data_IF_367892403621
#
_entry.id   IF_367892403621
#
_cell.length_a   1.000
_cell.length_b   1.000
_cell.length_c   1.000
_cell.angle_alpha   90.00
_cell.angle_beta   90.00
_cell.angle_gamma   90.00
#
_symmetry.space_group_name_H-M   'P 1'
#
loop_
_entity.id
_entity.type
_entity.pdbx_description
1 polymer ?
#
# COMPACT_ATOMS: atom_id res chain seq x y z
N UNK A 1 5.50 6.76 -34.09
CA UNK A 1 5.52 5.88 -32.83
C UNK A 1 4.90 4.72 -32.24
N UNK A 2 6.41 3.85 -31.38
CA UNK A 2 6.62 2.81 -31.62
C UNK A 2 5.32 2.38 -30.32
N UNK A 3 4.35 1.58 -30.53
CA UNK A 3 3.37 0.97 -29.47
C UNK A 3 4.22 -0.03 -28.81
N UNK A 4 4.21 0.65 -27.16
CA UNK A 4 4.43 -0.14 -26.48
C UNK A 4 3.61 -1.01 -25.89
N UNK A 5 3.32 -2.48 -26.02
CA UNK A 5 2.16 -4.01 -25.78
C UNK A 5 2.48 -3.85 -24.38
N UNK A 6 1.47 -4.28 -23.42
CA UNK A 6 1.94 -4.61 -21.99
C UNK A 6 0.46 -5.37 -22.18
N UNK A 7 1.05 -6.39 -21.34
CA UNK A 7 -0.19 -7.73 -20.45
C UNK A 7 -1.19 -7.84 -19.54
N UNK A 8 -1.27 -6.57 -19.10
CA UNK A 8 -1.94 -6.19 -18.26
C UNK A 8 -1.67 -4.44 -18.20
N UNK A 9 -2.91 -4.04 -17.62
CA UNK A 9 -3.07 -2.60 -17.21
C UNK A 9 -3.48 -2.70 -15.53
N UNK A 10 -2.76 -1.93 -14.58
CA UNK A 10 -3.23 -1.90 -13.40
C UNK A 10 -3.76 0.00 -13.16
N UNK A 11 -4.87 -0.19 -12.75
CA UNK A 11 -5.18 1.63 -13.03
C UNK A 11 -5.54 1.50 -11.15
N UNK A 12 -4.76 2.92 -10.58
CA UNK A 12 -4.43 2.99 -9.05
C UNK A 12 -3.15 2.17 -8.60
N UNK A 13 -2.35 3.25 -8.46
CA UNK A 13 -1.01 2.68 -7.38
C UNK A 13 -1.22 2.22 -5.86
N UNK A 14 -2.08 2.01 -5.67
CA UNK A 14 -2.25 1.79 -4.18
C UNK A 14 -2.02 0.54 -4.10
N UNK A 15 -1.47 0.11 -2.84
CA UNK A 15 -1.13 -1.19 -2.31
C UNK A 15 -1.75 -2.60 -3.07
N UNK A 16 -3.13 -2.28 -2.90
CA UNK A 16 -3.82 -3.41 -3.74
C UNK A 16 -3.21 -3.63 -5.10
N UNK A 17 -3.16 -2.31 -6.22
CA UNK A 17 -2.69 -2.02 -7.48
C UNK A 17 -1.66 -2.66 -7.53
N UNK A 18 -0.89 -2.61 -6.37
CA UNK A 18 0.88 -2.67 -6.35
C UNK A 18 0.92 -4.19 -6.60
N UNK A 19 0.40 -4.77 -5.47
CA UNK A 19 0.37 -6.13 -4.85
C UNK A 19 -0.03 -7.29 -6.03
N UNK A 20 -1.58 -6.34 -7.31
CA UNK A 20 -1.82 -7.11 -8.46
C UNK A 20 -0.81 -7.00 -9.15
N UNK A 21 -0.01 -6.05 -9.64
CA UNK A 21 1.12 -5.22 -10.29
C UNK A 21 1.87 -6.73 -10.14
N UNK A 22 2.84 -6.86 -9.11
CA UNK A 22 4.00 -7.04 -8.76
C UNK A 22 3.51 -8.78 -8.66
N UNK A 23 2.45 -9.71 -8.19
CA UNK A 23 1.91 -10.51 -9.34
C UNK A 23 1.87 -11.23 -10.62
N UNK A 24 1.41 -10.36 -11.22
CA UNK A 24 1.62 -10.52 -12.80
C UNK A 24 2.62 -10.68 -13.10
N UNK A 25 3.73 -9.41 -12.95
CA UNK A 25 4.67 -9.47 -13.23
C UNK A 25 5.74 -10.40 -12.87
N UNK A 26 5.75 -11.34 -11.51
CA UNK A 26 6.17 -12.41 -11.33
C UNK A 26 5.75 -14.09 -11.62
N UNK A 27 4.62 -13.69 -12.48
CA UNK A 27 4.44 -14.57 -13.34
C UNK A 27 5.04 -14.08 -14.87
N UNK A 28 5.60 -13.28 -15.13
CA UNK A 28 6.31 -13.18 -16.16
C UNK A 28 5.36 -12.17 -17.50
N UNK A 29 4.69 -11.57 -16.58
CA UNK A 29 3.73 -10.26 -17.32
C UNK A 29 4.25 -9.26 -17.58
N UNK A 30 4.37 -8.30 -18.37
CA UNK A 30 4.58 -7.13 -18.48
C UNK A 30 3.06 -6.23 -18.19
N UNK A 31 3.67 -5.29 -17.02
CA UNK A 31 2.61 -4.49 -16.47
C UNK A 31 2.43 -3.13 -16.91
N UNK A 32 1.68 -2.52 -16.77
CA UNK A 32 1.49 -1.01 -17.01
C UNK A 32 0.85 -0.32 -15.86
N UNK A 33 1.55 0.18 -14.70
CA UNK A 33 0.67 0.61 -13.26
C UNK A 33 0.44 2.54 -14.05
N UNK A 34 -0.84 2.93 -13.64
CA UNK A 34 -0.95 4.15 -13.80
C UNK A 34 -1.63 4.68 -12.39
N UNK A 35 -1.23 5.34 -11.71
CA UNK A 35 -1.27 6.44 -10.54
C UNK A 35 -1.56 7.89 -11.11
N UNK A 36 -2.70 8.22 -10.17
CA UNK A 36 -3.35 9.74 -10.56
C UNK A 36 -2.10 10.85 -9.84
N UNK A 37 -1.72 10.19 -8.83
CA UNK A 37 -0.66 10.82 -7.68
C UNK A 37 0.46 10.78 -7.94
N UNK A 38 0.83 12.09 -7.50
CA UNK A 38 2.62 11.79 -7.34
C UNK A 38 3.30 10.93 -6.57
N UNK A 39 3.49 10.02 -5.89
CA UNK A 39 3.61 9.05 -5.23
C UNK A 39 2.54 7.81 -5.34
N UNK A 40 2.99 6.50 -4.97
CA UNK A 40 2.36 5.17 -4.61
C UNK A 40 2.26 5.10 -3.63
N UNK A 41 1.46 3.75 -3.30
CA UNK A 41 0.90 3.22 -1.73
C UNK A 41 -0.30 3.76 -1.47
N UNK A 42 -1.11 4.76 -1.72
CA UNK A 42 -2.23 4.90 -2.16
C UNK A 42 -2.96 5.34 -0.12
N UNK A 43 -4.12 4.41 -0.20
CA UNK A 43 -4.04 4.70 1.71
C UNK A 43 -3.37 4.25 2.27
N UNK A 44 -2.27 3.57 2.05
CA UNK A 44 -1.13 2.68 2.75
C UNK A 44 0.14 3.97 2.78
N UNK A 45 -0.39 5.34 2.29
CA UNK A 45 0.82 6.63 2.33
C UNK A 45 0.33 6.90 3.71
N UNK A 46 1.29 7.28 4.93
CA UNK A 46 1.26 7.76 5.85
C UNK A 46 1.16 9.57 5.65
N UNK A 47 0.64 9.63 6.36
CA UNK A 47 0.75 11.70 6.07
C UNK A 47 0.63 11.98 7.89
N UNK A 48 1.06 13.50 7.85
CA UNK A 48 0.91 13.73 9.09
C UNK A 48 0.11 14.76 9.68
N UNK A 49 -0.96 14.27 9.91
CA UNK A 49 -2.30 15.35 9.74
C UNK A 49 -2.26 16.27 10.65
N UNK A 50 -1.60 15.62 11.90
CA UNK A 50 -1.08 16.84 13.16
C UNK A 50 0.06 18.11 13.26
N UNK A 51 0.36 19.54 13.08
CA UNK A 51 1.19 20.24 13.31
C UNK A 51 1.85 20.03 14.33
N UNK A 52 3.06 20.47 14.02
CA UNK A 52 3.92 20.28 15.07
C UNK A 52 3.89 18.70 16.51
N UNK A 53 3.23 17.93 15.83
CA UNK A 53 3.35 16.54 15.95
C UNK A 53 4.04 15.82 15.55
N UNK A 54 5.03 14.85 15.39
CA UNK A 54 5.84 14.09 15.01
C UNK A 54 5.37 12.83 14.70
N UNK A 55 3.42 12.69 14.39
CA UNK A 55 2.88 11.63 14.32
C UNK A 55 2.68 11.18 12.77
N UNK A 56 2.80 10.50 12.49
CA UNK A 56 2.51 9.86 10.67
C UNK A 56 2.22 8.42 10.55
N UNK A 57 0.10 9.05 10.06
CA UNK A 57 -1.34 7.98 10.31
C UNK A 57 -1.44 8.20 8.66
N UNK A 58 -1.68 6.52 7.81
CA UNK A 58 -2.29 5.94 6.98
C UNK A 58 -3.32 6.66 7.59
N UNK A 59 -4.61 6.67 6.07
CA UNK A 59 -6.02 6.62 6.27
C UNK A 59 -6.19 5.54 6.64
N UNK A 60 -5.58 4.12 5.96
CA UNK A 60 -5.79 3.27 6.05
C UNK A 60 -5.56 2.18 7.27
N UNK A 61 -5.02 2.78 8.12
CA UNK A 61 -3.85 2.53 9.54
C UNK A 61 -4.49 1.59 10.23
N UNK A 62 -5.78 1.43 10.63
CA UNK A 62 -6.50 0.03 11.53
C UNK A 62 -6.64 -0.77 10.46
N UNK A 63 -6.14 -1.56 9.26
CA UNK A 63 -6.35 -2.72 8.28
C UNK A 63 -5.14 -3.67 8.24
N UNK A 64 -3.87 -2.87 8.12
CA UNK A 64 -2.74 -3.40 7.98
C UNK A 64 -2.76 -4.83 8.68
N UNK A 65 -2.77 -5.08 9.56
CA UNK A 65 -2.89 -6.47 10.40
C UNK A 65 -3.46 -7.51 9.84
N UNK A 66 -4.60 -7.00 9.04
CA UNK A 66 -5.15 -8.02 8.32
C UNK A 66 -4.47 -8.47 6.73
N UNK A 67 -3.74 -7.96 6.61
CA UNK A 67 -2.06 -8.30 4.73
C UNK A 67 -2.55 -9.46 4.93
N UNK A 68 -2.87 -10.19 4.39
CA UNK A 68 -2.28 -12.02 3.78
C UNK A 68 -0.77 -12.06 4.05
N UNK A 69 -0.49 -12.96 5.32
CA UNK A 69 0.88 -13.27 5.68
C UNK A 69 1.79 -14.41 3.93
N UNK A 70 0.65 -14.87 3.41
CA UNK A 70 1.06 -15.37 2.22
C UNK A 70 1.78 -14.46 1.20
N UNK A 71 0.97 -13.28 1.19
CA UNK A 71 1.78 -12.12 0.17
C UNK A 71 2.59 -11.51 0.90
N UNK A 72 2.62 -11.66 2.06
CA UNK A 72 3.80 -11.07 2.22
C UNK A 72 5.54 -11.69 1.96
N UNK A 73 4.94 -12.85 2.32
CA UNK A 73 5.91 -13.92 2.10
C UNK A 73 6.37 -14.20 0.90
N UNK A 74 5.32 -14.25 -0.41
CA UNK A 74 5.46 -14.31 -1.85
C UNK A 74 6.10 -13.00 -2.21
N UNK A 75 5.68 -11.72 -1.78
CA UNK A 75 6.42 -10.12 -2.08
C UNK A 75 7.85 -10.09 -1.90
N UNK A 76 8.25 -11.13 -0.24
CA UNK A 76 9.65 -10.89 0.26
C UNK A 76 9.68 -9.34 1.27
N UNK A 77 8.16 -9.21 1.85
CA UNK A 77 7.92 -7.65 2.24
C UNK A 77 8.29 -7.88 3.45
N UNK A 78 9.58 -7.18 3.90
CA UNK A 78 9.66 -6.76 5.81
C UNK A 78 9.12 -6.34 6.71
N UNK A 79 7.84 -6.96 6.81
CA UNK A 79 6.94 -5.94 7.50
C UNK A 79 7.28 -6.70 9.26
N UNK A 80 7.15 -5.31 10.01
CA UNK A 80 7.60 -5.44 11.62
C UNK A 80 6.27 -5.32 12.42
N UNK A 81 5.41 -6.06 12.30
CA UNK A 81 3.96 -5.98 13.41
C UNK A 81 4.32 -5.76 15.11
N UNK A 82 4.21 -4.22 15.60
CA UNK A 82 4.29 -3.73 16.52
C UNK A 82 2.43 -3.84 17.52
N UNK A 83 2.55 -4.72 18.91
CA UNK A 83 1.69 -4.38 19.68
C UNK A 83 1.68 -3.23 20.01
N UNK A 84 0.21 -2.61 19.69
CA UNK A 84 0.40 -1.50 20.38
C UNK A 84 -0.40 -1.26 22.09
N UNK A 85 -0.37 -0.46 23.01
CA UNK A 85 -0.85 -0.79 24.61
C UNK A 85 -2.20 -0.07 24.34
N UNK A 86 -2.61 1.10 23.41
CA UNK A 86 -3.95 1.29 23.08
C UNK A 86 -4.51 0.93 21.76
N UNK A 87 -5.79 0.46 21.49
CA UNK A 87 -6.60 -0.45 20.48
C UNK A 87 -7.34 1.16 19.96
N UNK A 88 -7.85 1.77 20.93
CA UNK A 88 -8.96 2.70 20.49
C UNK A 88 -8.96 3.97 21.79
N UNK A 89 -9.15 4.86 21.19
CA UNK A 89 -8.86 6.00 22.47
C UNK A 89 -10.24 6.76 22.07
N UNK A 90 -11.12 6.98 22.64
CA UNK A 90 -11.98 7.72 22.61
C UNK A 90 -11.91 9.15 23.11
N UNK A 91 -11.75 10.37 22.99
CA UNK A 91 -11.44 11.49 23.21
C UNK A 91 -12.87 11.57 24.35
N UNK A 92 -12.15 12.19 25.54
CA UNK A 92 -12.96 12.48 26.57
C UNK A 92 -13.42 13.80 26.60
N UNK A 93 -14.51 14.06 26.16
CA UNK A 93 -14.71 15.75 26.55
C UNK A 93 -15.55 16.15 27.98
#
# INVERSE_FOLDING_TARGET
MTSRSFDAIVVGGGHNGLVAAALLARAGRTVLVLERCGELGGAAVSQAPFPGIPARISRYSYLVSLFPVALLRELGLPVELRIRRVLAYTPQG
#
